data_IF_803259414134
#
_entry.id   IF_803259414134
#
_cell.length_a   1.000
_cell.length_b   1.000
_cell.length_c   1.000
_cell.angle_alpha   90.00
_cell.angle_beta   90.00
_cell.angle_gamma   90.00
#
_symmetry.space_group_name_H-M   'P 1'
#
loop_
_entity.id
_entity.type
_entity.pdbx_description
1 polymer ?
#
# COMPACT_ATOMS: atom_id res chain seq x y z
N UNK A 1 -17.98 21.56 -3.91
CA UNK A 1 -16.59 21.98 -3.77
C UNK A 1 -15.94 22.70 -4.78
N UNK A 2 -15.82 24.27 -4.86
CA UNK A 2 -15.81 25.28 -6.38
C UNK A 2 -14.43 24.42 -6.93
N UNK A 3 -13.50 23.75 -6.84
CA UNK A 3 -12.56 23.46 -6.90
C UNK A 3 -12.09 22.08 -7.60
N UNK A 4 -13.44 21.10 -7.16
CA UNK A 4 -13.29 19.51 -7.64
C UNK A 4 -13.25 19.25 -8.94
N UNK A 5 -14.00 20.07 -9.95
CA UNK A 5 -14.00 20.41 -11.09
C UNK A 5 -13.43 20.35 -12.12
N UNK A 6 -12.38 21.61 -11.27
CA UNK A 6 -10.90 21.48 -11.76
C UNK A 6 -10.24 21.04 -11.50
N UNK A 7 -9.93 20.10 -10.34
CA UNK A 7 -9.25 19.43 -9.80
C UNK A 7 -8.99 18.23 -11.12
N UNK A 8 -10.27 17.44 -10.90
CA UNK A 8 -10.64 16.44 -12.12
C UNK A 8 -9.97 16.86 -13.66
N UNK A 9 -10.29 17.77 -14.03
CA UNK A 9 -9.93 18.06 -15.37
C UNK A 9 -8.48 18.37 -15.41
N UNK A 10 -7.95 18.96 -14.55
CA UNK A 10 -6.30 18.93 -13.82
C UNK A 10 -5.51 17.57 -14.20
N UNK A 11 -6.24 16.62 -13.62
CA UNK A 11 -5.91 15.30 -13.58
C UNK A 11 -5.88 14.64 -15.05
N UNK A 12 -7.36 14.71 -15.54
CA UNK A 12 -6.68 14.47 -17.01
C UNK A 12 -6.05 15.03 -18.25
N UNK A 13 -5.70 16.12 -17.74
CA UNK A 13 -4.94 17.08 -18.31
C UNK A 13 -3.30 16.38 -18.06
N UNK A 14 -3.07 16.11 -16.85
CA UNK A 14 -1.53 15.59 -16.43
C UNK A 14 -1.53 14.18 -17.42
N UNK A 15 -2.38 13.51 -17.23
CA UNK A 15 -2.85 12.45 -18.26
C UNK A 15 -2.27 12.65 -19.22
N UNK A 16 -2.86 13.23 -20.12
CA UNK A 16 -2.50 13.48 -21.11
C UNK A 16 -1.17 14.17 -21.67
N UNK A 17 -0.63 14.84 -20.53
CA UNK A 17 0.84 15.81 -20.73
C UNK A 17 1.84 14.64 -20.65
N UNK A 18 1.29 13.25 -19.93
CA UNK A 18 2.89 12.13 -19.52
C UNK A 18 2.43 11.19 -20.01
N UNK A 19 1.88 11.27 -21.33
CA UNK A 19 1.71 9.95 -22.07
C UNK A 19 2.67 9.50 -22.74
N UNK A 20 3.99 10.34 -22.99
CA UNK A 20 5.34 10.23 -23.65
C UNK A 20 6.01 8.95 -22.72
N UNK A 21 6.08 9.09 -21.45
CA UNK A 21 6.86 8.60 -20.51
C UNK A 21 6.38 6.82 -20.28
N UNK A 22 5.08 6.35 -20.47
CA UNK A 22 4.65 5.28 -20.63
C UNK A 22 4.62 5.02 -22.38
N UNK A 23 5.00 5.23 -23.09
CA UNK A 23 4.31 4.92 -24.83
C UNK A 23 4.64 3.75 -24.79
N UNK A 24 5.70 2.72 -24.33
CA UNK A 24 6.00 1.71 -24.87
C UNK A 24 5.76 0.51 -23.76
N UNK A 25 5.30 0.84 -22.50
CA UNK A 25 4.64 0.21 -21.59
C UNK A 25 2.95 -0.17 -21.52
N UNK A 26 2.86 -1.16 -20.84
CA UNK A 26 1.22 -1.65 -20.67
C UNK A 26 0.68 -1.68 -19.32
N UNK A 27 -0.26 -0.59 -19.32
CA UNK A 27 -0.73 -0.26 -17.94
C UNK A 27 -1.90 -1.55 -17.31
N UNK A 28 -1.28 -2.09 -16.33
CA UNK A 28 -1.98 -3.64 -16.16
C UNK A 28 -2.67 -3.38 -14.66
N UNK A 29 -2.47 -2.00 -13.86
CA UNK A 29 -3.40 -1.32 -12.88
C UNK A 29 -3.96 -0.05 -12.90
N UNK A 30 -5.10 0.40 -12.51
CA UNK A 30 -5.01 1.83 -12.31
C UNK A 30 -6.08 1.74 -10.77
N UNK A 31 -4.56 2.33 -10.19
CA UNK A 31 -5.06 2.83 -8.24
C UNK A 31 -5.68 4.62 -8.39
N UNK A 32 -6.98 4.29 -7.49
CA UNK A 32 -7.60 5.57 -7.19
C UNK A 32 -7.21 5.64 -5.39
N UNK A 33 -6.51 6.52 -5.02
CA UNK A 33 -6.06 6.25 -4.04
C UNK A 33 -5.38 7.87 -3.09
N UNK A 34 -5.30 7.85 -2.00
CA UNK A 34 -4.92 8.81 -1.68
C UNK A 34 -6.38 10.07 -1.01
N UNK A 35 -6.52 10.40 0.22
CA UNK A 35 -7.17 11.16 0.89
C UNK A 35 -8.75 10.59 0.64
N UNK A 36 -9.52 10.63 0.21
CA UNK A 36 -10.98 9.96 0.13
C UNK A 36 -11.55 9.59 -1.23
N UNK A 37 -10.81 8.88 -2.92
CA UNK A 37 -10.86 9.30 -4.04
C UNK A 37 -12.66 8.57 -3.75
N UNK A 38 -13.15 7.78 -3.12
CA UNK A 38 -14.68 7.44 -2.81
C UNK A 38 -15.43 8.62 -2.95
N UNK A 39 -15.28 10.01 -2.88
CA UNK A 39 -16.26 11.17 -3.04
C UNK A 39 -16.12 11.59 -4.56
N UNK A 40 -15.67 11.21 -5.51
CA UNK A 40 -15.67 11.52 -7.03
C UNK A 40 -17.11 10.97 -7.34
N UNK A 41 -17.81 11.65 -7.96
CA UNK A 41 -18.98 10.60 -8.89
C UNK A 41 -18.53 9.44 -9.70
N UNK A 42 -19.30 8.56 -10.16
CA UNK A 42 -19.04 7.76 -10.55
C UNK A 42 -18.70 8.22 -12.35
N UNK A 43 -18.97 9.86 -12.89
CA UNK A 43 -19.01 10.05 -13.58
C UNK A 43 -17.23 10.97 -13.66
N UNK A 44 -17.10 11.23 -13.08
CA UNK A 44 -15.81 11.81 -12.70
C UNK A 44 -14.95 10.56 -13.25
N UNK A 45 -14.91 9.43 -12.09
CA UNK A 45 -14.30 7.88 -12.59
C UNK A 45 -14.20 7.84 -13.53
N UNK A 46 -15.42 7.61 -14.40
CA UNK A 46 -15.44 7.38 -15.71
C UNK A 46 -14.59 8.22 -16.73
N UNK A 47 -14.70 9.34 -16.85
CA UNK A 47 -13.65 10.60 -17.21
C UNK A 47 -12.65 10.06 -16.93
N UNK A 48 -11.94 10.31 -15.63
CA UNK A 48 -10.42 9.50 -15.37
C UNK A 48 -9.79 8.57 -16.21
N UNK A 49 -10.82 7.46 -15.67
CA UNK A 49 -10.70 6.17 -16.97
C UNK A 49 -10.33 6.28 -17.91
N UNK A 50 -11.28 7.27 -18.89
CA UNK A 50 -10.94 7.33 -20.55
C UNK A 50 -10.19 8.09 -20.49
N UNK A 51 -9.90 9.07 -20.00
CA UNK A 51 -8.31 9.90 -19.83
C UNK A 51 -7.30 9.05 -20.03
N UNK A 52 -6.98 7.78 -19.18
CA UNK A 52 -5.87 7.07 -19.18
C UNK A 52 -6.43 6.09 -20.29
N UNK A 53 -7.20 5.44 -20.74
CA UNK A 53 -7.50 4.86 -22.06
C UNK A 53 -7.41 5.60 -23.16
N UNK A 54 -7.49 6.91 -23.42
CA UNK A 54 -7.29 7.40 -24.91
C UNK A 54 -5.67 7.83 -24.46
N UNK A 55 -4.56 7.75 -23.59
CA UNK A 55 -3.56 8.26 -23.71
C UNK A 55 -2.12 6.76 -23.53
N UNK A 56 -2.84 5.85 -22.88
CA UNK A 56 -2.22 4.87 -22.89
C UNK A 56 -2.59 3.76 -23.05
N UNK A 57 -1.84 2.50 -23.15
CA UNK A 57 -2.19 0.62 -23.47
C UNK A 57 -2.70 0.08 -22.17
N UNK A 58 -4.04 -0.08 -22.29
CA UNK A 58 -4.33 -0.93 -21.36
C UNK A 58 -4.24 -1.78 -21.41
N UNK A 59 -4.24 -3.22 -20.62
CA UNK A 59 -4.42 -4.39 -20.61
C UNK A 59 -6.10 -4.69 -20.36
N UNK A 60 -6.45 -5.79 -21.10
CA UNK A 60 -7.70 -6.39 -21.39
C UNK A 60 -8.34 -6.43 -19.84
N UNK A 61 -8.03 -6.67 -19.11
CA UNK A 61 -8.69 -6.78 -17.56
C UNK A 61 -7.54 -6.46 -16.61
N UNK A 62 -7.50 -5.05 -16.40
CA UNK A 62 -6.74 -4.49 -15.56
C UNK A 62 -7.11 -4.68 -13.75
N UNK A 63 -6.65 -4.49 -12.96
CA UNK A 63 -7.31 -4.08 -12.06
C UNK A 63 -6.96 -2.65 -11.55
N UNK A 64 -8.96 -2.31 -11.31
CA UNK A 64 -9.25 -0.89 -11.29
C UNK A 64 -9.88 -1.28 -9.50
N UNK A 65 -8.52 -0.08 -8.94
CA UNK A 65 -9.02 -0.20 -7.35
C UNK A 65 -9.25 1.11 -7.11
N UNK A 66 -11.12 1.25 -6.18
CA UNK A 66 -11.25 2.37 -5.56
C UNK A 66 -10.59 2.22 -4.44
N UNK A 67 -10.20 2.70 -3.42
CA UNK A 67 -9.91 3.66 -1.80
C UNK A 67 -11.25 4.13 -0.74
N UNK A 68 -11.70 4.00 -0.29
CA UNK A 68 -12.72 4.38 0.40
C UNK A 68 -12.96 3.77 1.61
N UNK A 69 -13.81 4.49 2.61
CA UNK A 69 -14.17 3.82 4.32
C UNK A 69 -15.56 4.08 3.77
N UNK A 70 -15.67 3.37 5.18
CA UNK A 70 -17.51 3.00 5.01
C UNK A 70 -18.73 4.21 5.35
N UNK A 71 -17.67 5.13 5.91
CA UNK A 71 -18.97 6.76 6.05
C UNK A 71 -18.69 7.29 4.27
N UNK A 72 -17.77 6.97 3.18
CA UNK A 72 -18.22 6.87 1.74
C UNK A 72 -19.26 6.07 1.10
N UNK A 73 -19.38 4.66 1.85
CA UNK A 73 -19.66 3.55 1.44
C UNK A 73 -21.36 2.99 1.35
N UNK A 74 -22.14 4.30 1.12
CA UNK A 74 -23.32 4.11 1.15
C UNK A 74 -23.92 2.65 0.36
N UNK A 75 -24.81 2.40 1.09
CA UNK A 75 -25.49 1.55 -0.03
C UNK A 75 -26.09 1.52 -1.82
N UNK A 76 -26.59 2.95 -1.61
CA UNK A 76 -26.70 3.04 -3.12
C UNK A 76 -25.45 3.33 -3.94
N UNK A 77 -23.82 4.04 -3.44
CA UNK A 77 -22.77 4.17 -3.66
C UNK A 77 -22.18 3.39 -4.01
N UNK A 78 -22.52 1.99 -3.35
CA UNK A 78 -22.05 0.53 -3.39
C UNK A 78 -22.39 0.00 -4.49
N UNK A 79 -23.97 0.09 -5.09
CA UNK A 79 -23.87 -0.48 -6.08
C UNK A 79 -24.15 0.19 -7.48
N UNK A 80 -24.12 1.38 -7.57
CA UNK A 80 -23.62 2.46 -8.57
C UNK A 80 -21.90 1.91 -8.83
N UNK A 81 -20.81 2.02 -7.97
CA UNK A 81 -19.71 1.54 -7.93
C UNK A 81 -19.36 0.09 -8.67
N UNK A 82 -20.67 -0.64 -8.19
CA UNK A 82 -20.47 -1.98 -9.02
C UNK A 82 -20.99 -2.11 -10.07
N UNK A 83 -21.33 -1.54 -10.70
CA UNK A 83 -21.67 -0.55 -12.11
C UNK A 83 -20.97 0.09 -13.22
N UNK A 84 -19.49 0.58 -12.99
CA UNK A 84 -18.41 1.29 -13.18
C UNK A 84 -17.41 0.13 -13.10
N UNK A 85 -16.30 0.98 -14.11
CA UNK A 85 -14.97 -0.31 -14.33
C UNK A 85 -14.08 -0.84 -13.08
N UNK A 86 -14.65 -0.04 -12.13
CA UNK A 86 -14.06 -0.39 -10.51
C UNK A 86 -14.43 -2.04 -10.44
N UNK A 87 -13.47 -3.24 -10.34
CA UNK A 87 -13.45 -4.12 -10.13
C UNK A 87 -12.56 -4.60 -8.72
N UNK A 88 -12.24 -3.70 -8.28
CA UNK A 88 -11.59 -3.57 -6.65
C UNK A 88 -11.83 -2.66 -5.71
N UNK A 89 -12.27 -3.07 -4.32
CA UNK A 89 -12.62 -1.91 -3.47
C UNK A 89 -11.20 -2.13 -2.32
N UNK A 90 -10.49 -1.00 -1.90
CA UNK A 90 -9.74 -1.12 -0.51
C UNK A 90 -10.76 -0.16 0.63
N UNK A 91 -10.94 -0.61 1.13
CA UNK A 91 -11.90 -0.23 2.77
C UNK A 91 -11.34 0.01 4.01
N UNK A 92 -11.03 1.32 4.09
CA UNK A 92 -9.95 1.46 5.62
C UNK A 92 -10.83 1.08 6.85
N UNK A 93 -11.27 -0.06 7.50
CA UNK A 93 -12.09 -0.79 8.44
C UNK A 93 -11.67 -0.07 9.58
N UNK A 94 -9.81 -0.60 10.03
CA UNK A 94 -9.18 0.04 11.00
C UNK A 94 -9.45 -1.27 12.14
N UNK A 95 -11.10 -0.83 12.74
CA UNK A 95 -11.37 -2.04 13.90
C UNK A 95 -12.75 -1.99 13.77
N UNK A 96 -13.12 -3.07 14.31
CA UNK A 96 -14.86 -3.19 14.35
C UNK A 96 -14.87 -2.83 16.02
N UNK A 97 -14.16 -2.23 17.02
CA UNK A 97 -14.41 -1.61 17.91
C UNK A 97 -14.26 0.09 18.15
N UNK A 98 -15.41 0.38 18.26
CA UNK A 98 -16.01 2.05 19.16
C UNK A 98 -14.64 2.61 19.59
N UNK A 99 -14.11 2.31 20.63
CA UNK A 99 -12.93 2.89 21.32
C UNK A 99 -11.73 3.30 20.52
N UNK A 100 -11.32 1.81 19.77
CA UNK A 100 -10.25 2.12 18.43
C UNK A 100 -10.30 2.99 17.55
N UNK A 101 -11.47 2.83 17.43
CA UNK A 101 -11.63 4.26 15.74
C UNK A 101 -11.74 5.70 16.29
N UNK A 102 -12.56 5.68 17.63
CA UNK A 102 -12.26 7.00 18.52
C UNK A 102 -10.91 7.43 18.50
N UNK A 103 -9.87 6.34 19.05
CA UNK A 103 -8.75 6.59 19.09
C UNK A 103 -7.88 6.75 17.90
N UNK A 104 -7.94 6.29 17.24
CA UNK A 104 -7.39 6.71 15.51
C UNK A 104 -7.88 7.86 15.09
N UNK A 105 -9.22 8.50 15.47
CA UNK A 105 -9.91 9.61 15.30
C UNK A 105 -10.90 9.47 13.78
N UNK A 106 -11.35 8.50 13.56
CA UNK A 106 -12.03 7.81 12.47
C UNK A 106 -13.67 8.43 12.50
N UNK A 107 -13.59 8.55 11.23
CA UNK A 107 -15.11 9.06 11.19
C UNK A 107 -16.15 8.55 11.07
N UNK A 108 -16.29 7.23 10.77
CA UNK A 108 -17.08 6.36 10.91
C UNK A 108 -17.08 5.11 12.27
N UNK A 109 -18.22 4.65 12.50
CA UNK A 109 -18.17 3.93 13.66
C UNK A 109 -18.10 2.17 13.59
N UNK A 110 -18.47 1.47 14.44
CA UNK A 110 -17.98 -0.11 14.53
C UNK A 110 -19.14 -0.75 13.12
N UNK A 111 -20.62 0.12 13.51
CA UNK A 111 -21.56 -0.44 13.43
C UNK A 111 -21.39 0.03 11.77
N UNK A 112 -21.17 0.91 11.15
CA UNK A 112 -21.34 1.57 10.06
C UNK A 112 -20.11 0.80 9.01
N UNK A 113 -18.95 0.55 9.65
CA UNK A 113 -18.06 -0.59 9.28
C UNK A 113 -18.88 -2.12 8.57
N UNK A 114 -19.52 -2.41 9.65
CA UNK A 114 -19.99 -3.58 9.84
C UNK A 114 -20.94 -3.56 8.61
N UNK A 115 -22.05 -2.46 8.44
CA UNK A 115 -22.71 -2.39 7.07
C UNK A 115 -22.51 -2.18 6.11
N UNK A 116 -21.13 -1.15 6.15
CA UNK A 116 -20.41 -1.36 4.80
C UNK A 116 -19.88 -2.73 4.15
N UNK A 117 -19.40 -3.14 5.15
CA UNK A 117 -18.91 -4.81 4.62
C UNK A 117 -20.22 -5.97 4.17
N UNK A 118 -20.86 -5.57 4.97
CA UNK A 118 -22.67 -6.39 4.57
C UNK A 118 -22.60 -6.22 3.14
N UNK A 119 -22.95 -5.06 3.02
CA UNK A 119 -23.49 -4.78 1.55
C UNK A 119 -22.19 -4.89 0.45
N UNK A 120 -21.44 -4.27 0.28
CA UNK A 120 -19.98 -4.74 -0.33
C UNK A 120 -19.83 -5.88 -0.87
N UNK A 121 -19.59 -7.11 0.07
CA UNK A 121 -19.21 -8.49 -0.65
C UNK A 121 -20.26 -8.64 -1.16
N UNK A 122 -21.57 -8.37 -1.54
CA UNK A 122 -22.69 -8.73 -2.17
C UNK A 122 -22.79 -8.19 -3.77
N UNK A 123 -21.86 -7.45 -3.74
CA UNK A 123 -21.60 -6.84 -5.25
C UNK A 123 -20.27 -6.61 -5.61
N UNK A 124 -19.12 -7.17 -4.69
CA UNK A 124 -17.76 -7.15 -5.31
C UNK A 124 -17.26 -7.94 -4.72
N UNK A 125 -16.40 -9.21 -5.23
CA UNK A 125 -15.59 -10.38 -5.02
C UNK A 125 -14.32 -9.86 -4.33
N UNK A 126 -13.97 -8.84 -5.01
CA UNK A 126 -12.09 -8.21 -4.95
C UNK A 126 -12.60 -7.26 -3.84
N UNK A 127 -12.49 -7.44 -2.93
CA UNK A 127 -12.53 -6.58 -1.54
C UNK A 127 -11.05 -6.76 -0.39
N UNK A 128 -10.28 -5.64 -0.98
CA UNK A 128 -9.32 -5.47 0.70
C UNK A 128 -9.88 -4.61 1.67
N UNK A 129 -9.71 -5.20 3.17
CA UNK A 129 -10.15 -4.12 4.36
C UNK A 129 -8.79 -3.94 4.88
N UNK A 130 -8.53 -2.56 5.09
CA UNK A 130 -7.43 -2.26 6.03
C UNK A 130 -7.47 -2.30 7.62
N UNK A 131 -7.01 -3.08 8.46
CA UNK A 131 -6.69 -3.46 9.67
C UNK A 131 -6.10 -2.50 10.82
N UNK A 132 -5.46 -1.93 11.80
CA UNK A 132 -4.68 -1.74 12.59
C UNK A 132 -4.32 -2.75 13.66
N UNK A 133 -3.18 -2.81 14.19
CA UNK A 133 -3.00 -3.29 15.10
C UNK A 133 -2.05 -2.96 16.13
N UNK A 134 -1.47 -3.28 17.35
CA UNK A 134 -0.75 -2.19 18.43
C UNK A 134 -1.07 -1.16 18.96
N UNK A 135 -2.27 -1.25 19.07
CA UNK A 135 -2.99 0.00 19.47
C UNK A 135 -3.00 -0.14 20.58
N UNK A 136 -2.34 1.10 21.16
CA UNK A 136 -2.55 1.19 22.90
C UNK A 136 -3.89 0.73 23.85
N UNK A 137 -3.54 -0.13 24.53
CA UNK A 137 -4.90 -1.04 24.83
C UNK A 137 -5.73 -1.94 24.60
N UNK A 138 -5.32 -1.90 23.65
CA UNK A 138 -5.57 -3.37 22.55
C UNK A 138 -5.14 -4.62 23.10
N UNK A 139 -5.62 -5.52 24.23
CA UNK A 139 -5.05 -6.83 24.42
C UNK A 139 -5.80 -7.77 22.98
N UNK A 140 -4.88 -8.93 23.15
CA UNK A 140 -4.56 -9.75 22.18
C UNK A 140 -6.38 -10.86 21.46
N UNK A 141 -6.83 -10.72 22.61
CA UNK A 141 -8.67 -11.35 22.31
C UNK A 141 -9.34 -9.96 21.76
N UNK A 142 -9.02 -9.12 21.45
CA UNK A 142 -9.59 -7.88 20.92
C UNK A 142 -9.41 -7.84 19.79
N UNK A 143 -7.91 -8.39 19.26
CA UNK A 143 -7.02 -7.86 17.71
C UNK A 143 -7.61 -9.43 17.30
N UNK A 144 -7.87 -10.55 18.33
CA UNK A 144 -8.22 -11.74 17.39
C UNK A 144 -9.57 -11.78 17.23
N UNK A 145 -10.31 -10.65 17.55
CA UNK A 145 -11.68 -10.62 16.99
C UNK A 145 -12.10 -9.83 16.39
N UNK A 146 -11.25 -8.63 15.81
CA UNK A 146 -11.31 -7.97 14.78
C UNK A 146 -10.42 -9.07 13.68
N UNK A 147 -10.05 -9.60 13.60
CA UNK A 147 -8.98 -10.42 12.80
C UNK A 147 -10.49 -11.59 12.30
N UNK A 148 -10.94 -12.55 13.64
CA UNK A 148 -12.05 -13.11 12.88
C UNK A 148 -13.43 -12.26 12.43
N UNK A 149 -13.70 -10.62 13.06
CA UNK A 149 -14.76 -10.59 12.64
C UNK A 149 -14.44 -10.45 10.82
N UNK A 150 -13.59 -9.65 10.39
CA UNK A 150 -12.89 -9.36 8.93
C UNK A 150 -13.04 -10.65 8.06
N UNK A 151 -12.73 -12.31 8.66
CA UNK A 151 -12.80 -13.04 8.17
C UNK A 151 -14.55 -13.91 7.89
N UNK A 152 -15.35 -13.50 9.09
CA UNK A 152 -16.76 -13.56 8.82
C UNK A 152 -17.67 -12.99 7.61
N UNK A 153 -16.85 -12.04 7.07
CA UNK A 153 -17.01 -11.43 5.96
C UNK A 153 -16.85 -12.19 4.54
N UNK A 154 -16.10 -12.89 4.87
CA UNK A 154 -15.48 -13.82 3.35
C UNK A 154 -14.39 -12.72 2.44
N UNK A 155 -13.80 -11.67 3.10
CA UNK A 155 -13.08 -10.70 2.26
C UNK A 155 -12.00 -11.59 1.92
N UNK A 156 -11.33 -11.72 0.69
CA UNK A 156 -10.47 -12.28 -0.01
C UNK A 156 -8.81 -12.00 0.22
N UNK A 157 -8.73 -10.57 1.25
CA UNK A 157 -7.85 -10.17 1.17
C UNK A 157 -7.76 -8.97 2.23
N UNK A 158 -6.56 -8.97 3.01
CA UNK A 158 -6.77 -8.21 4.44
C UNK A 158 -5.15 -7.49 4.33
N UNK A 159 -5.14 -5.93 4.31
CA UNK A 159 -4.00 -5.60 4.63
C UNK A 159 -3.92 -5.09 6.24
N UNK A 160 -2.69 -5.36 6.93
CA UNK A 160 -2.91 -4.60 8.20
C UNK A 160 -1.58 -4.05 9.05
N UNK A 161 -1.80 -3.15 9.42
CA UNK A 161 -0.50 -2.62 9.54
C UNK A 161 -0.28 -2.64 11.15
N UNK A 162 0.83 -2.07 11.80
CA UNK A 162 1.32 -1.70 13.18
C UNK A 162 0.71 -0.24 13.01
N UNK A 163 0.67 0.31 14.71
CA UNK A 163 0.13 1.63 14.58
C UNK A 163 1.10 2.36 14.76
N UNK A 164 1.37 2.92 13.59
CA UNK A 164 2.73 3.99 14.34
C UNK A 164 2.35 5.97 14.74
N UNK A 165 3.11 6.20 15.50
CA UNK A 165 3.03 7.86 16.04
C UNK A 165 3.54 8.67 15.04
N UNK A 166 3.29 8.83 14.37
CA UNK A 166 3.75 9.81 13.22
C UNK A 166 3.67 11.50 14.03
N UNK A 167 4.89 12.42 13.39
CA UNK A 167 5.02 13.96 13.50
C UNK A 167 3.69 14.48 13.15
N UNK A 168 3.26 15.19 13.77
CA UNK A 168 2.32 16.09 13.72
C UNK A 168 0.53 15.86 13.42
N UNK A 169 0.78 14.11 13.93
CA UNK A 169 -0.77 13.75 13.55
C UNK A 169 -1.23 14.08 15.61
N UNK A 170 -2.59 13.68 15.56
CA UNK A 170 -3.87 13.72 16.64
C UNK A 170 -3.12 12.98 17.47
N UNK A 171 -2.47 11.98 17.49
CA UNK A 171 -1.97 10.81 17.82
C UNK A 171 -0.72 11.10 18.63
N UNK A 172 0.27 11.59 17.54
CA UNK A 172 1.18 11.96 18.85
C UNK A 172 1.31 13.11 19.66
N UNK A 173 -0.09 14.11 19.62
CA UNK A 173 -0.33 15.27 20.56
C UNK A 173 -0.55 14.07 21.94
N UNK A 174 -1.49 13.19 21.74
CA UNK A 174 -1.78 12.66 22.38
C UNK A 174 -1.02 11.67 23.72
N UNK A 175 -0.18 11.30 22.76
CA UNK A 175 0.85 10.61 23.41
C UNK A 175 2.04 11.40 23.90
N UNK A 176 2.52 12.26 23.64
CA UNK A 176 3.40 13.26 24.23
C UNK A 176 2.57 14.06 25.15
N UNK A 177 1.25 14.06 25.50
CA UNK A 177 0.37 14.84 26.55
C UNK A 177 0.01 13.81 27.53
N UNK A 178 0.53 12.54 27.34
CA UNK A 178 0.63 11.23 28.27
C UNK A 178 -0.98 10.97 28.40
N UNK A 179 -1.79 11.60 27.68
CA UNK A 179 -3.45 11.23 27.42
C UNK A 179 -3.17 9.60 26.52
N UNK A 180 -2.43 9.26 25.88
CA UNK A 180 -2.99 7.96 25.06
C UNK A 180 -0.78 7.27 25.17
N UNK A 181 -0.96 5.82 25.53
CA UNK A 181 0.34 5.46 26.06
C UNK A 181 1.16 5.29 24.56
N UNK A 182 2.40 4.96 24.67
CA UNK A 182 3.27 4.92 23.66
C UNK A 182 2.58 3.10 23.31
N UNK A 183 2.63 3.01 21.97
CA UNK A 183 2.22 1.54 21.42
C UNK A 183 3.73 1.43 21.89
N UNK A 184 3.17 -0.23 22.02
CA UNK A 184 4.84 -1.26 22.20
C UNK A 184 4.91 -2.23 21.10
N UNK A 185 5.67 -2.25 20.65
CA UNK A 185 6.56 -2.87 19.82
C UNK A 185 6.50 -4.96 19.73
N UNK A 186 6.35 -4.91 21.51
CA UNK A 186 6.69 -6.36 21.99
C UNK A 186 5.11 -6.88 21.61
N UNK A 187 3.80 -5.61 22.19
CA UNK A 187 2.74 -6.42 22.12
C UNK A 187 2.12 -6.58 20.59
N UNK A 188 2.92 -5.61 19.94
CA UNK A 188 2.77 -5.47 18.30
C UNK A 188 3.24 -6.56 17.59
N UNK A 189 4.43 -7.30 17.85
CA UNK A 189 5.21 -8.27 17.67
C UNK A 189 3.77 -9.59 17.69
N UNK A 190 3.22 -9.52 18.89
CA UNK A 190 2.64 -10.61 19.34
C UNK A 190 1.52 -10.76 18.55
N UNK A 191 0.42 -9.41 18.33
CA UNK A 191 -0.83 -9.21 17.46
C UNK A 191 -0.18 -9.90 16.26
N UNK A 192 1.06 -9.73 15.63
CA UNK A 192 1.31 -9.54 14.53
C UNK A 192 1.43 -11.34 14.17
N UNK A 193 2.06 -11.59 14.93
CA UNK A 193 2.50 -13.47 14.58
C UNK A 193 1.13 -14.05 14.94
N UNK A 194 -0.39 -13.66 15.54
CA UNK A 194 -1.59 -13.98 16.10
C UNK A 194 -2.09 -13.98 14.62
N UNK A 195 -2.47 -12.66 14.00
CA UNK A 195 -2.76 -12.64 12.89
C UNK A 195 -2.47 -13.66 11.60
N UNK A 196 -0.56 -13.87 11.44
CA UNK A 196 -0.13 -14.85 10.46
C UNK A 196 -0.91 -16.05 11.09
N UNK A 197 -0.92 -16.60 12.28
CA UNK A 197 -1.45 -17.76 12.25
C UNK A 197 -2.86 -17.74 11.98
N UNK A 198 -3.88 -17.04 12.31
CA UNK A 198 -5.36 -17.08 12.11
C UNK A 198 -5.41 -16.99 10.51
N UNK A 199 -5.16 -15.86 9.82
CA UNK A 199 -5.10 -15.88 8.42
C UNK A 199 -4.31 -17.02 7.46
N UNK A 200 -2.92 -17.42 7.65
CA UNK A 200 -2.58 -19.07 7.22
C UNK A 200 -3.70 -20.00 7.97
N UNK A 201 -3.72 -20.31 9.09
CA UNK A 201 -5.00 -21.41 9.32
C UNK A 201 -6.48 -20.87 8.23
N UNK A 202 -6.24 -19.60 7.57
CA UNK A 202 -7.98 -19.95 7.13
C UNK A 202 -7.87 -19.63 5.65
N UNK A 203 -6.11 -19.99 4.98
CA UNK A 203 -5.90 -20.30 3.93
C UNK A 203 -5.76 -19.15 3.35
N UNK A 204 -4.94 -17.83 3.77
CA UNK A 204 -4.29 -16.78 3.08
C UNK A 204 -3.08 -17.20 3.09
N UNK A 205 -2.53 -16.50 1.73
CA UNK A 205 -1.08 -16.06 1.36
C UNK A 205 -0.96 -15.00 2.33
N UNK A 206 0.32 -14.91 3.42
CA UNK A 206 1.20 -13.63 3.78
C UNK A 206 2.13 -13.52 2.74
N UNK A 207 1.49 -12.88 1.62
CA UNK A 207 2.87 -12.33 0.69
C UNK A 207 3.83 -11.06 1.14
N UNK A 208 3.13 -10.31 1.12
CA UNK A 208 4.23 -9.32 2.13
C UNK A 208 3.91 -8.88 3.07
N UNK A 209 4.54 -7.90 4.03
CA UNK A 209 4.50 -7.82 5.56
C UNK A 209 3.38 -7.41 5.91
N UNK A 210 2.85 -6.40 5.33
CA UNK A 210 1.38 -6.19 5.49
C UNK A 210 0.20 -6.91 4.77
N UNK A 211 0.35 -7.19 3.79
CA UNK A 211 -0.56 -8.28 3.27
C UNK A 211 -0.93 -9.35 2.96
N UNK A 212 -1.98 -9.67 3.01
CA UNK A 212 -2.76 -11.34 3.07
C UNK A 212 -3.73 -11.08 1.95
N UNK A 213 -3.50 -12.52 1.22
CA UNK A 213 -4.35 -12.80 0.02
C UNK A 213 -4.82 -14.13 -0.09
N UNK A 214 -6.18 -14.40 -0.48
CA UNK A 214 -6.20 -15.48 -1.06
C UNK A 214 -5.94 -15.44 -2.32
N UNK A 215 -5.08 -16.86 -2.87
CA UNK A 215 -4.63 -16.84 -4.42
C UNK A 215 -5.37 -16.54 -4.82
N UNK A 216 -4.74 -16.03 -6.19
CA UNK A 216 -5.54 -15.35 -7.29
C UNK A 216 -6.79 -13.55 -6.57
N UNK A 217 -6.38 -13.20 -5.19
CA UNK A 217 -6.41 -12.08 -4.69
C UNK A 217 -5.73 -11.21 -4.23
N UNK A 218 -4.65 -11.46 -4.61
CA UNK A 218 -2.81 -10.39 -4.13
C UNK A 218 -3.49 -9.00 -4.65
N UNK A 219 -3.26 -8.01 -4.16
CA UNK A 219 -3.21 -6.71 -4.77
C UNK A 219 -1.94 -6.55 -6.05
N UNK A 220 -2.83 -6.73 -7.50
CA UNK A 220 -1.61 -6.08 -8.74
C UNK A 220 -1.04 -5.71 -8.29
N UNK A 221 -1.55 -3.82 -7.86
CA UNK A 221 -0.93 -2.51 -7.99
C UNK A 221 0.05 -2.23 -6.67
N UNK A 222 -0.42 -2.99 -5.61
CA UNK A 222 0.68 -3.42 -3.99
C UNK A 222 2.22 -4.09 -4.93
N UNK A 223 1.51 -5.25 -4.91
CA UNK A 223 2.51 -6.66 -5.66
C UNK A 223 3.49 -5.74 -6.83
N UNK A 224 2.96 -4.64 -7.61
CA UNK A 224 4.11 -3.99 -8.96
C UNK A 224 4.92 -2.60 -8.15
N UNK A 225 4.22 -2.40 -7.16
CA UNK A 225 5.38 -1.58 -5.71
C UNK A 225 6.51 -2.20 -5.45
N UNK A 226 6.17 -3.54 -5.14
CA UNK A 226 7.00 -3.99 -4.31
C UNK A 226 7.96 -5.39 -5.18
N UNK A 227 7.17 -5.55 -6.33
CA UNK A 227 8.68 -5.83 -7.28
C UNK A 227 9.56 -4.69 -8.14
N UNK A 228 9.29 -3.80 -7.81
CA UNK A 228 9.92 -2.69 -8.46
C UNK A 228 9.69 -2.46 -9.96
N UNK A 229 8.32 -2.12 -9.94
CA UNK A 229 7.69 -2.12 -11.34
C UNK A 229 7.42 -0.91 -11.63
N UNK A 230 7.71 -0.23 -12.92
CA UNK A 230 7.13 1.22 -13.20
C UNK A 230 6.33 1.80 -12.63
N UNK A 231 5.91 2.60 -12.31
CA UNK A 231 4.94 3.40 -12.42
C UNK A 231 4.65 5.11 -12.50
N UNK A 232 3.34 5.49 -12.91
CA UNK A 232 3.25 7.02 -13.35
C UNK A 232 2.02 7.34 -11.61
N UNK A 233 2.25 8.02 -10.90
CA UNK A 233 1.01 8.75 -9.72
C UNK A 233 1.62 10.08 -10.77
N UNK A 234 -0.03 10.57 -10.77
CA UNK A 234 -0.86 11.33 -11.12
C UNK A 234 -1.77 12.48 -10.37
N UNK A 235 -1.74 13.45 -10.19
CA UNK A 235 -2.19 14.33 -9.27
C UNK A 235 -1.35 15.46 -7.69
N UNK A 236 -1.92 15.76 -6.83
CA UNK A 236 -1.11 16.63 -6.46
C UNK A 236 -0.12 15.04 -5.36
N UNK A 237 1.18 15.78 -4.90
CA UNK A 237 1.48 14.65 -4.32
C UNK A 237 1.62 13.55 -4.40
N UNK A 238 1.62 13.14 -5.36
CA UNK A 238 1.79 12.13 -6.61
C UNK A 238 3.34 11.86 -6.88
N UNK A 239 3.51 10.51 -6.32
CA UNK A 239 5.05 9.81 -6.41
C UNK A 239 5.09 8.74 -8.24
N UNK A 240 6.22 9.35 -9.10
CA UNK A 240 6.42 8.33 -9.88
C UNK A 240 7.47 7.54 -10.02
N UNK A 241 8.02 6.40 -10.77
CA UNK A 241 9.16 5.67 -11.25
C UNK A 241 8.97 4.89 -11.99
N UNK A 242 10.42 5.14 -12.67
CA UNK A 242 10.57 5.21 -14.57
C UNK A 242 11.72 3.92 -14.36
N UNK A 243 12.54 3.04 -13.39
CA UNK A 243 13.25 2.06 -13.14
C UNK A 243 14.46 2.93 -12.92
N UNK A 244 14.84 3.99 -12.85
CA UNK A 244 15.84 5.08 -12.73
C UNK A 244 15.87 6.35 -12.04
N UNK A 245 14.57 6.82 -12.16
CA UNK A 245 14.58 7.87 -11.69
C UNK A 245 12.90 8.22 -10.54
N UNK A 246 13.00 8.48 -9.56
CA UNK A 246 11.53 9.10 -8.99
C UNK A 246 11.56 10.73 -9.28
N UNK A 247 10.28 10.47 -9.41
CA UNK A 247 9.59 12.17 -9.67
C UNK A 247 8.26 12.16 -8.88
N UNK A 248 7.89 13.60 -8.18
CA UNK A 248 6.92 13.77 -7.86
C UNK A 248 6.31 14.88 -7.79
N UNK A 249 4.80 15.55 -8.00
CA UNK A 249 4.28 16.64 -7.82
C UNK A 249 3.99 17.06 -6.74
N UNK A 250 3.85 18.26 -7.03
CA UNK A 250 4.06 19.78 -6.10
C UNK A 250 2.52 19.15 -4.91
N UNK A 251 2.43 19.62 -3.69
CA UNK A 251 1.31 19.08 -2.36
C UNK A 251 0.38 19.85 -2.44
N UNK A 252 0.93 21.18 -2.82
CA UNK A 252 -0.47 22.48 -2.79
C UNK A 252 -0.71 22.38 -3.75
N UNK A 253 -2.71 21.91 -3.86
CA UNK A 253 -3.42 21.71 -4.88
C UNK A 253 -3.66 23.21 -5.65
N UNK A 254 -3.51 24.22 -4.80
CA UNK A 254 -3.61 25.21 -5.80
C UNK A 254 -2.66 25.79 -7.02
N UNK A 255 -1.13 25.50 -6.16
CA UNK A 255 -0.40 25.28 -6.72
C UNK A 255 -0.19 24.40 -8.44
N UNK A 256 -0.27 22.97 -8.00
CA UNK A 256 -0.80 22.02 -8.80
C UNK A 256 -1.86 22.56 -9.98
N UNK A 257 -2.70 23.02 -9.53
CA UNK A 257 -3.97 23.21 -10.83
C UNK A 257 -3.48 24.40 -11.45
N UNK A 258 -2.32 25.61 -10.74
CA UNK A 258 -1.32 26.45 -11.85
C UNK A 258 -0.63 26.06 -12.59
N UNK A 259 0.37 25.27 -11.84
CA UNK A 259 1.19 24.45 -13.15
C UNK A 259 0.66 23.50 -13.75
N UNK A 260 -0.42 22.63 -13.84
CA UNK A 260 -1.25 22.40 -15.02
C UNK A 260 -1.82 23.58 -16.31
N UNK A 261 -1.95 24.53 -16.01
CA UNK A 261 -2.43 25.23 -16.68
C UNK A 261 -1.41 25.60 -17.35
N UNK A 262 0.59 26.13 -16.70
CA UNK A 262 0.62 26.28 -17.26
C UNK A 262 1.84 25.19 -18.19
N UNK A 263 0.79 24.02 -17.97
CA UNK A 263 2.30 22.87 -18.35
C UNK A 263 3.41 22.49 -18.07
N UNK A 264 3.32 22.60 -16.81
CA UNK A 264 4.42 22.25 -15.98
C UNK A 264 4.16 21.18 -15.27
N UNK A 265 5.28 20.05 -15.22
CA UNK A 265 5.55 18.85 -14.59
C UNK A 265 7.05 17.90 -14.94
N UNK A 266 7.33 17.15 -14.13
CA UNK A 266 6.89 17.29 -12.33
C UNK A 266 7.75 18.58 -11.95
N UNK A 267 7.04 18.32 -10.72
CA UNK A 267 7.56 19.31 -9.43
C UNK A 267 9.25 19.05 -9.19
N UNK A 268 9.50 17.86 -9.07
CA UNK A 268 10.81 17.00 -8.88
C UNK A 268 11.05 15.86 -9.03
N UNK A 269 12.76 15.46 -9.49
CA UNK A 269 13.18 14.31 -10.47
C UNK A 269 14.02 14.08 -9.46
N UNK A 270 14.39 13.06 -9.07
CA UNK A 270 15.72 12.33 -8.66
C UNK A 270 16.32 11.35 -9.31
N UNK A 271 17.23 11.36 -9.93
CA UNK A 271 18.01 9.70 -9.98
C UNK A 271 18.63 9.12 -8.99
N UNK A 272 18.15 7.99 -9.55
CA UNK A 272 18.51 6.57 -8.26
C UNK A 272 20.05 6.37 -8.78
N UNK A 273 21.09 6.49 -7.72
CA UNK A 273 22.66 5.70 -8.05
C UNK A 273 21.81 4.08 -8.15
N UNK A 274 23.19 2.98 -8.33
CA UNK A 274 23.46 2.05 -8.49
C UNK A 274 22.98 1.60 -6.73
N UNK A 275 23.43 1.90 -6.05
CA UNK A 275 23.44 1.77 -4.62
C UNK A 275 21.82 2.09 -3.91
N UNK A 276 21.22 3.15 -4.90
CA UNK A 276 19.97 3.24 -4.33
C UNK A 276 18.83 2.10 -4.79
N UNK A 277 19.26 1.77 -5.70
CA UNK A 277 18.39 0.97 -6.40
C UNK A 277 18.23 -0.40 -5.94
N UNK A 278 19.65 -1.04 -5.55
CA UNK A 278 20.17 -1.62 -4.65
C UNK A 278 19.05 -2.24 -3.54
N UNK A 279 19.46 -1.36 -2.59
CA UNK A 279 19.14 -1.04 -0.99
C UNK A 279 17.04 -0.84 -1.51
N UNK A 280 16.86 -0.34 -2.47
CA UNK A 280 15.58 -0.38 -2.64
C UNK A 280 14.99 -1.76 -3.02
N UNK A 281 15.57 -2.32 -3.69
CA UNK A 281 15.19 -3.86 -4.18
C UNK A 281 15.41 -4.93 -3.23
N UNK A 282 16.58 -4.73 -2.47
CA UNK A 282 16.76 -5.47 -0.87
C UNK A 282 15.64 -5.11 0.17
N UNK A 283 14.89 -3.81 0.28
CA UNK A 283 13.97 -3.40 1.16
C UNK A 283 12.41 -4.28 0.90
N UNK A 284 12.15 -3.88 -0.41
CA UNK A 284 11.14 -4.66 -0.94
C UNK A 284 11.02 -5.93 -0.87
N UNK A 285 12.08 -6.65 -1.62
CA UNK A 285 12.25 -8.02 -1.55
C UNK A 285 11.88 -8.74 -0.28
N UNK A 286 12.50 -8.34 0.41
CA UNK A 286 12.67 -8.90 2.15
C UNK A 286 11.38 -8.86 2.94
N UNK A 287 10.46 -8.00 2.19
CA UNK A 287 9.48 -7.81 2.97
C UNK A 287 8.18 -8.87 2.36
N UNK A 288 8.71 -9.19 0.87
CA UNK A 288 7.56 -10.23 0.12
C UNK A 288 8.20 -11.73 0.54
N UNK A 289 7.30 -12.64 0.18
CA UNK A 289 7.54 -13.67 0.23
C UNK A 289 8.44 -14.34 -1.26
N UNK A 290 8.43 -13.28 -2.15
CA UNK A 290 9.52 -13.71 -3.34
C UNK A 290 10.73 -13.15 -3.12
N UNK A 291 10.96 -12.75 -2.18
CA UNK A 291 12.84 -12.62 -1.53
C UNK A 291 13.79 -11.37 -2.52
N UNK A 292 14.63 -11.88 -1.98
CA UNK A 292 16.17 -10.96 -2.87
C UNK A 292 16.79 -12.15 -3.62
N UNK A 293 16.14 -12.15 -5.23
CA UNK A 293 16.77 -13.11 -5.24
C UNK A 293 18.67 -12.46 -6.09
N UNK A 294 19.47 -13.46 -5.33
CA UNK A 294 21.10 -13.54 -5.05
C UNK A 294 21.55 -13.26 -6.47
N UNK A 295 21.01 -14.22 -7.73
CA UNK A 295 21.16 -13.98 -9.01
C UNK A 295 21.15 -12.65 -9.60
N UNK A 296 19.77 -12.36 -9.52
CA UNK A 296 19.39 -10.55 -10.28
C UNK A 296 20.44 -9.96 -9.62
N UNK A 297 20.99 -9.41 -7.91
CA UNK A 297 21.66 -8.81 -7.57
C UNK A 297 22.93 -8.62 -8.43
N UNK A 298 23.46 -9.81 -8.90
CA UNK A 298 24.62 -9.79 -9.50
C UNK A 298 24.68 -9.62 -10.33
N UNK A 299 23.42 -9.31 -11.49
CA UNK A 299 23.02 -9.25 -12.80
C UNK A 299 22.84 -7.86 -12.80
N UNK A 300 22.50 -7.39 -12.18
CA UNK A 300 21.69 -5.70 -12.15
C UNK A 300 22.29 -4.80 -11.56
N UNK A 301 23.60 -4.63 -10.39
CA UNK A 301 23.86 -4.22 -9.35
C UNK A 301 25.93 -4.57 -9.67
N UNK A 302 26.10 -5.95 -9.50
CA UNK A 302 26.87 -6.17 -9.86
C UNK A 302 27.50 -7.46 -8.74
N UNK A 303 29.01 -7.71 -8.91
CA UNK A 303 29.02 -8.90 -7.99
C UNK A 303 29.53 -8.20 -6.74
N UNK A 304 30.17 -6.56 -6.09
CA UNK A 304 30.29 -6.42 -5.51
C UNK A 304 28.93 -6.23 -4.49
N UNK A 305 27.76 -5.98 -4.98
CA UNK A 305 26.98 -5.89 -4.52
C UNK A 305 26.40 -7.37 -3.52
N UNK A 306 26.11 -8.21 -4.43
CA UNK A 306 26.32 -9.67 -4.15
C UNK A 306 26.66 -10.53 -3.30
N UNK A 307 28.18 -10.00 -3.26
CA UNK A 307 28.90 -10.68 -2.11
C UNK A 307 28.60 -10.00 -0.52
N UNK A 308 28.52 -8.37 -0.86
CA UNK A 308 28.31 -7.73 0.36
C UNK A 308 26.43 -8.13 0.81
N UNK A 309 25.79 -8.69 0.26
CA UNK A 309 24.65 -9.00 0.92
C UNK A 309 24.80 -10.68 1.13
N UNK A 310 25.24 -11.07 0.63
CA UNK A 310 25.89 -12.61 1.16
C UNK A 310 26.58 -12.28 2.45
N UNK A 311 27.59 -11.91 2.78
CA UNK A 311 28.05 -11.20 3.74
C UNK A 311 27.29 -10.79 5.07
N UNK A 312 26.27 -9.51 4.62
CA UNK A 312 25.35 -8.82 5.93
C UNK A 312 24.38 -10.02 6.10
N UNK A 313 23.58 -10.43 5.19
CA UNK A 313 22.56 -11.85 5.62
C UNK A 313 23.12 -13.02 6.18
N UNK A 314 24.28 -12.94 6.67
CA UNK A 314 25.17 -14.58 7.30
C UNK A 314 24.91 -14.62 8.55
N UNK A 315 24.80 -13.36 9.33
CA UNK A 315 24.31 -13.19 10.39
C UNK A 315 23.42 -13.74 10.81
N UNK A 316 22.85 -13.25 10.28
CA UNK A 316 21.20 -13.06 10.35
C UNK A 316 20.73 -14.75 9.85
N UNK A 317 21.06 -15.67 9.07
CA UNK A 317 21.13 -16.38 8.52
C UNK A 317 21.13 -17.52 9.21
N UNK A 318 22.76 -17.18 10.23
CA UNK A 318 22.82 -18.28 11.44
C UNK A 318 21.59 -17.90 12.81
N UNK A 319 21.26 -16.63 12.98
CA UNK A 319 20.52 -16.60 14.02
C UNK A 319 18.43 -17.51 13.33
N UNK A 320 18.52 -17.51 12.42
CA UNK A 320 17.19 -18.37 11.75
C UNK A 320 16.23 -16.99 11.62
N UNK A 321 16.27 -15.89 11.32
CA UNK A 321 16.23 -14.85 10.68
C UNK A 321 15.51 -14.41 9.19
N UNK A 322 16.50 -14.60 8.49
CA UNK A 322 17.09 -14.69 6.99
C UNK A 322 16.66 -16.59 6.53
N UNK A 323 16.55 -16.63 5.89
CA UNK A 323 16.53 -18.20 4.68
C UNK A 323 17.35 -18.07 3.42
N UNK A 324 18.14 -18.63 3.09
CA UNK A 324 18.67 -18.77 1.81
C UNK A 324 18.21 -20.17 1.28
N UNK A 325 17.73 -20.03 0.32
CA UNK A 325 17.17 -21.18 -0.92
C UNK A 325 17.17 -20.67 -2.23
N UNK A 326 17.94 -21.65 -3.06
CA UNK A 326 17.45 -21.32 -4.55
C UNK A 326 17.92 -20.18 -5.10
N UNK A 327 18.77 -19.47 -4.43
CA UNK A 327 19.73 -18.36 -4.26
C UNK A 327 18.58 -17.23 -4.27
N UNK A 328 17.42 -17.04 -3.00
CA UNK A 328 16.70 -16.40 -3.27
C UNK A 328 16.69 -16.48 -1.40
N UNK A 329 16.80 -14.98 -1.07
CA UNK A 329 16.63 -14.54 0.36
C UNK A 329 15.53 -14.28 0.49
N UNK A 330 14.95 -14.53 1.93
CA UNK A 330 13.84 -14.21 2.48
C UNK A 330 13.53 -14.30 3.64
N UNK A 331 12.75 -13.66 4.53
CA UNK A 331 13.12 -13.39 5.92
C UNK A 331 11.67 -14.71 6.48
N UNK A 332 12.50 -15.48 7.35
CA UNK A 332 11.25 -16.44 8.15
C UNK A 332 10.53 -15.66 8.91
N UNK A 333 10.00 -16.73 9.54
CA UNK A 333 8.54 -16.08 10.39
C UNK A 333 8.95 -15.92 11.48
N UNK A 334 10.27 -15.84 12.22
CA UNK A 334 10.56 -15.09 13.08
C UNK A 334 11.47 -13.82 12.40
N UNK A 335 11.69 -13.71 11.16
CA UNK A 335 12.31 -12.42 11.02
C UNK A 335 11.38 -11.43 10.17
N UNK A 336 10.08 -12.09 10.04
CA UNK A 336 9.04 -11.09 9.23
C UNK A 336 8.72 -9.58 9.91
N UNK A 337 8.42 -9.75 11.29
CA UNK A 337 8.12 -8.64 11.97
C UNK A 337 9.10 -7.73 11.68
N UNK A 338 10.83 -8.07 11.90
CA UNK A 338 11.89 -7.55 11.77
C UNK A 338 12.39 -6.85 9.93
N UNK A 339 11.66 -7.48 9.51
CA UNK A 339 11.77 -7.37 7.65
C UNK A 339 12.70 -5.78 7.67
N UNK A 340 11.80 -4.34 8.04
CA UNK A 340 12.59 -3.33 7.45
C UNK A 340 13.80 -2.70 8.12
N UNK A 341 14.10 -3.45 9.56
CA UNK A 341 15.26 -3.18 10.48
C UNK A 341 16.38 -4.38 9.80
N UNK A 342 16.04 -5.60 9.48
CA UNK A 342 16.75 -6.58 8.91
C UNK A 342 17.34 -6.06 7.38
N UNK A 343 16.58 -5.40 6.45
CA UNK A 343 17.01 -4.82 5.32
C UNK A 343 17.94 -3.50 5.29
N UNK A 344 17.39 -2.44 6.23
CA UNK A 344 18.39 -1.81 6.72
C UNK A 344 19.80 -1.83 6.50
N UNK A 345 20.02 -3.18 7.46
CA UNK A 345 21.40 -3.71 8.01
C UNK A 345 22.06 -4.56 6.54
N UNK A 346 21.36 -4.30 5.51
CA UNK A 346 21.55 -5.10 4.50
C UNK A 346 22.03 -3.98 2.91
N UNK A 347 21.64 -2.49 3.61
CA UNK A 347 21.79 -1.67 2.87
C UNK A 347 23.42 -1.50 2.32
N UNK A 348 23.88 -1.27 1.05
CA UNK A 348 24.88 -1.03 0.61
C UNK A 348 24.94 0.57 1.14
N UNK A 349 26.23 1.01 2.38
CA UNK A 349 26.43 2.25 2.22
C UNK A 349 27.61 2.35 1.85
N UNK A 350 28.06 3.60 0.69
CA UNK A 350 29.27 3.80 0.51
C UNK A 350 30.11 4.29 1.77
N UNK A 351 30.86 3.40 1.92
CA UNK A 351 32.10 3.97 3.30
C UNK A 351 32.96 4.59 2.35
N UNK A 352 32.79 6.29 2.27
CA UNK A 352 33.66 7.07 1.60
C UNK A 352 34.89 7.25 3.05
#
# INVERSE_FOLDING_TARGET
MKKKEDMVAAIATEISMRKVEFANEVVETIYFGGGTPSVLSNTEIQFLIDAVYQNYSVTENPEITLEANPDDLSKDRIIQLSKSPINRLSIGIQSFFEEDLKLMNRAHNALEAEACLTEAVRYFDNISIDLIYGTPGMGNDRWLHNVNKALSFGVPHISSYALTVEPKTALYKFVKNGTVAQPSDEAAQEQFLLLVDVLEANGFVHYELSNFGKQNYFSKNNTAYWLGKKYIGIGPSAHSYDGTFRSWNIANNALYLKDIQDGKLPAGKEELTVADRYNEYVMTGLRTIWGVSVSRVATEFGAEFKNYLLAEAHKYIEQGLLALQDNILTTTREGKFLADGLASDLFFVDLE
#
